data_IF_722569962718
#
_entry.id   IF_722569962718
#
_cell.length_a   1.000
_cell.length_b   1.000
_cell.length_c   1.000
_cell.angle_alpha   90.00
_cell.angle_beta   90.00
_cell.angle_gamma   90.00
#
_symmetry.space_group_name_H-M   'P 1'
#
loop_
_entity.id
_entity.type
_entity.pdbx_description
1 polymer ?
#
# COMPACT_ATOMS: atom_id res chain seq x y z
N UNK A 1 6.31 9.74 -15.12
CA UNK A 1 6.96 8.95 -14.02
C UNK A 1 5.89 7.75 -13.95
N UNK A 2 6.91 6.37 -13.79
CA UNK A 2 6.26 5.11 -13.46
C UNK A 2 6.43 4.93 -12.17
N UNK A 3 5.06 4.00 -11.25
CA UNK A 3 5.08 3.40 -10.09
C UNK A 3 4.85 2.03 -10.09
N UNK A 4 5.85 1.06 -9.88
CA UNK A 4 5.78 -0.24 -9.52
C UNK A 4 5.12 -0.13 -8.18
N UNK A 5 3.93 -1.16 -7.89
CA UNK A 5 3.63 -1.16 -6.94
C UNK A 5 3.02 -2.55 -6.66
N UNK A 6 2.26 -3.27 -5.53
CA UNK A 6 1.82 -4.40 -4.85
C UNK A 6 0.37 -3.49 -4.13
N UNK A 7 -0.63 -4.05 -4.97
CA UNK A 7 -1.94 -3.76 -4.89
C UNK A 7 -2.27 -3.33 -3.48
N UNK A 8 -1.96 -4.38 -2.77
CA UNK A 8 -2.05 -4.35 -1.22
C UNK A 8 -0.67 -4.01 -0.48
N UNK A 9 0.17 -3.64 -0.54
CA UNK A 9 1.29 -2.68 0.11
C UNK A 9 1.09 -1.59 0.26
N UNK A 10 1.69 -1.41 2.10
CA UNK A 10 1.30 -0.46 2.70
C UNK A 10 2.61 0.44 2.39
N UNK A 11 3.48 0.09 2.18
CA UNK A 11 4.93 0.70 1.85
C UNK A 11 4.87 1.18 0.30
N UNK A 12 4.55 0.72 -0.77
CA UNK A 12 3.60 1.07 -1.62
C UNK A 12 2.50 1.73 -2.04
N UNK A 13 1.63 2.09 -0.72
CA UNK A 13 0.85 2.94 -0.67
C UNK A 13 1.65 4.40 -0.37
N UNK A 14 2.28 4.42 0.75
CA UNK A 14 3.23 5.21 1.31
C UNK A 14 4.13 6.15 0.43
N UNK A 15 4.53 5.02 -0.62
CA UNK A 15 5.62 5.67 -1.36
C UNK A 15 4.92 6.45 -2.65
N UNK A 16 3.96 5.95 -3.34
CA UNK A 16 2.75 6.34 -4.10
C UNK A 16 2.08 7.78 -3.58
N UNK A 17 2.10 8.16 -2.41
CA UNK A 17 2.12 9.58 -1.77
C UNK A 17 2.66 10.41 -1.33
N UNK A 18 3.94 9.52 -1.35
CA UNK A 18 5.17 10.49 -1.45
C UNK A 18 5.83 11.11 -2.72
N UNK A 19 5.51 10.17 -3.52
CA UNK A 19 6.15 10.52 -5.24
C UNK A 19 4.85 11.36 -5.68
N UNK A 20 3.66 11.48 -5.30
CA UNK A 20 2.80 12.78 -6.03
C UNK A 20 2.80 13.40 -4.82
N UNK A 21 3.16 13.61 -3.98
CA UNK A 21 3.73 15.23 -3.59
C UNK A 21 4.30 15.45 -3.84
N UNK A 22 5.46 15.19 -4.18
CA UNK A 22 6.80 15.79 -5.16
C UNK A 22 6.89 16.06 -6.04
N UNK A 23 6.24 15.23 -7.01
CA UNK A 23 6.09 15.49 -8.17
C UNK A 23 5.28 16.60 -8.74
N UNK A 24 3.75 16.51 -7.99
CA UNK A 24 2.70 17.25 -8.31
C UNK A 24 2.33 17.26 -9.30
N UNK A 25 2.09 16.05 -10.65
CA UNK A 25 1.72 15.82 -11.60
C UNK A 25 0.32 16.11 -12.16
N UNK A 26 0.22 16.53 -13.29
CA UNK A 26 -1.05 17.14 -13.97
C UNK A 26 -2.02 16.21 -13.92
N UNK A 27 -1.76 14.96 -14.19
CA UNK A 27 -3.10 13.76 -14.41
C UNK A 27 -2.17 12.75 -13.41
N UNK A 28 -2.90 11.59 -13.12
CA UNK A 28 -2.72 10.46 -12.11
C UNK A 28 -3.64 9.28 -13.13
N UNK A 29 -2.49 8.03 -13.42
CA UNK A 29 -2.81 7.32 -14.49
C UNK A 29 -3.30 6.12 -13.55
N UNK A 30 -3.41 5.37 -13.37
CA UNK A 30 -4.08 4.24 -12.38
C UNK A 30 -4.62 2.73 -12.84
N UNK A 31 -4.14 1.56 -12.70
CA UNK A 31 -4.52 0.41 -13.21
C UNK A 31 -5.42 0.04 -12.99
N UNK A 32 -6.76 -0.22 -13.75
CA UNK A 32 -8.22 -0.23 -13.29
C UNK A 32 -9.08 -0.50 -14.88
N UNK A 33 -10.54 -0.98 -14.76
CA UNK A 33 -10.92 -0.69 -15.86
C UNK A 33 -11.43 0.73 -16.87
N UNK A 34 -11.18 1.29 -17.55
CA UNK A 34 -11.47 2.49 -18.32
C UNK A 34 -13.26 3.23 -17.51
N UNK A 35 -14.02 2.27 -17.55
CA UNK A 35 -15.63 2.10 -17.93
C UNK A 35 -15.36 2.94 -16.01
N UNK A 36 -15.03 2.75 -15.02
CA UNK A 36 -14.36 2.80 -13.61
C UNK A 36 -14.14 4.52 -13.11
N UNK A 37 -13.75 4.98 -14.10
CA UNK A 37 -13.63 6.50 -14.43
C UNK A 37 -14.62 7.40 -13.84
N UNK A 38 -16.17 6.64 -14.04
CA UNK A 38 -17.02 8.25 -13.56
C UNK A 38 -17.46 7.75 -12.23
N UNK A 39 -16.70 6.12 -11.88
CA UNK A 39 -17.06 6.33 -10.19
C UNK A 39 -15.60 7.15 -9.28
N UNK A 40 -14.67 7.56 -10.01
CA UNK A 40 -13.61 7.79 -9.11
C UNK A 40 -13.93 9.64 -8.38
N UNK A 41 -15.04 9.68 -8.67
CA UNK A 41 -16.08 11.23 -7.44
C UNK A 41 -16.41 10.36 -6.33
N UNK A 42 -16.60 8.96 -6.28
CA UNK A 42 -17.81 8.82 -5.45
C UNK A 42 -17.05 8.36 -4.15
N UNK A 43 -15.43 8.08 -4.33
CA UNK A 43 -13.91 8.01 -3.49
C UNK A 43 -13.86 9.30 -2.75
N UNK A 44 -14.77 10.40 -3.14
CA UNK A 44 -14.41 11.60 -2.10
C UNK A 44 -15.37 11.30 -1.04
N UNK A 45 -16.50 11.15 -1.14
CA UNK A 45 -17.52 10.56 -0.35
C UNK A 45 -16.88 10.28 1.20
N UNK A 46 -16.66 10.53 2.20
CA UNK A 46 -16.82 10.51 3.52
C UNK A 46 -17.41 9.45 3.66
N UNK A 47 -18.63 8.91 3.51
CA UNK A 47 -19.04 7.30 3.64
C UNK A 47 -18.79 6.49 2.80
N UNK A 48 -17.63 6.84 1.68
CA UNK A 48 -17.14 5.38 0.85
C UNK A 48 -15.71 5.14 1.54
N UNK A 49 -15.81 4.10 2.40
CA UNK A 49 -14.90 3.76 3.47
C UNK A 49 -14.25 2.82 2.78
N UNK A 50 -12.60 2.40 2.94
CA UNK A 50 -12.35 0.96 2.35
C UNK A 50 -13.05 -0.24 3.40
N UNK A 51 -12.62 -1.39 3.16
CA UNK A 51 -12.39 -2.35 2.17
C UNK A 51 -13.91 -1.36 1.58
N UNK A 52 -13.72 -1.82 -0.22
CA UNK A 52 -14.55 -1.18 -1.30
C UNK A 52 -13.99 -1.82 -2.39
N UNK A 53 -14.87 -2.23 -3.19
CA UNK A 53 -13.97 -3.40 -4.81
C UNK A 53 -15.05 -2.03 -5.97
N UNK A 54 -14.64 -2.26 -7.07
CA UNK A 54 -14.97 -1.78 -8.20
C UNK A 54 -15.66 -3.40 -8.75
N UNK A 55 -16.91 -3.32 -9.33
CA UNK A 55 -17.48 -4.51 -9.65
C UNK A 55 -18.01 -4.60 -11.07
N UNK A 56 -17.82 -5.51 -12.12
CA UNK A 56 -18.07 -5.39 -13.12
C UNK A 56 -19.00 -6.89 -13.69
N UNK A 57 -20.13 -6.89 -14.56
CA UNK A 57 -20.37 -7.90 -14.59
C UNK A 57 -20.96 -8.10 -15.68
N UNK A 58 -21.11 -9.43 -16.37
CA UNK A 58 -21.73 -9.44 -17.50
C UNK A 58 -23.33 -9.44 -17.23
N UNK A 59 -24.31 -8.13 -18.47
CA UNK A 59 -25.61 -8.52 -17.71
C UNK A 59 -25.93 -9.11 -18.20
N UNK A 60 -26.14 -10.23 -19.48
CA UNK A 60 -27.10 -11.60 -19.20
C UNK A 60 -26.76 -12.96 -18.69
N UNK A 61 -25.16 -12.41 -17.89
CA UNK A 61 -24.76 -13.50 -17.12
C UNK A 61 -24.32 -12.94 -15.79
N UNK A 62 -24.83 -12.42 -14.66
CA UNK A 62 -24.31 -11.73 -13.60
C UNK A 62 -23.02 -13.05 -12.43
N UNK A 63 -23.06 -14.20 -12.66
CA UNK A 63 -22.15 -14.89 -12.52
C UNK A 63 -20.83 -14.66 -12.65
N UNK A 64 -20.60 -14.04 -14.12
CA UNK A 64 -19.46 -13.88 -14.66
C UNK A 64 -19.06 -12.41 -14.30
N UNK A 65 -18.09 -12.09 -13.12
CA UNK A 65 -17.84 -11.11 -12.76
C UNK A 65 -16.94 -10.98 -12.30
N UNK A 66 -16.03 -9.51 -12.54
CA UNK A 66 -14.67 -9.15 -11.95
C UNK A 66 -14.54 -8.01 -10.42
N UNK A 67 -13.98 -8.39 -10.18
CA UNK A 67 -13.47 -7.37 -8.56
C UNK A 67 -12.44 -6.58 -9.24
N UNK A 68 -11.79 -5.50 -8.83
CA UNK A 68 -11.53 -4.50 -8.35
C UNK A 68 -10.58 -3.89 -6.76
N UNK A 69 -10.35 -5.13 -5.82
CA UNK A 69 -10.54 -4.86 -4.63
C UNK A 69 -9.41 -3.39 -4.35
N UNK A 70 -9.89 -2.61 -3.40
CA UNK A 70 -9.91 -1.64 -2.79
C UNK A 70 -9.48 -1.49 -1.03
N UNK A 71 -8.29 -1.29 -0.56
CA UNK A 71 -7.84 -0.95 1.07
C UNK A 71 -7.92 0.44 1.14
N UNK A 72 -7.43 0.34 2.37
CA UNK A 72 -6.46 1.61 2.81
C UNK A 72 -5.25 1.88 2.59
N UNK A 73 -5.17 0.77 2.33
CA UNK A 73 -3.41 0.83 1.85
C UNK A 73 -3.32 0.22 0.57
N UNK A 74 -4.60 0.31 0.03
CA UNK A 74 -4.02 0.46 -1.71
C UNK A 74 -3.53 1.31 -2.10
N UNK A 75 -2.25 1.15 -3.18
CA UNK A 75 -1.45 2.61 -3.82
C UNK A 75 -2.64 3.28 -4.47
N UNK A 76 -3.77 2.77 -5.50
CA UNK A 76 -4.72 2.64 -6.14
C UNK A 76 -5.65 3.62 -5.27
N UNK A 77 -6.03 3.45 -4.54
CA UNK A 77 -6.87 4.00 -3.28
C UNK A 77 -6.51 5.22 -2.87
N UNK A 78 -5.15 4.96 -2.61
CA UNK A 78 -4.18 6.26 -2.36
C UNK A 78 -4.22 7.11 -3.52
N UNK A 79 -3.98 6.68 -4.58
CA UNK A 79 -3.37 7.73 -5.91
C UNK A 79 -4.84 8.29 -6.21
N UNK A 80 -5.57 7.61 -5.93
CA UNK A 80 -7.77 8.33 -6.21
C UNK A 80 -7.59 9.17 -5.41
N UNK A 81 -7.79 8.93 -3.77
CA UNK A 81 -7.89 10.17 -2.78
C UNK A 81 -7.24 11.50 -3.09
N UNK A 82 -5.58 11.09 -3.15
CA UNK A 82 -5.24 12.23 -3.35
C UNK A 82 -5.35 13.06 -4.61
N UNK A 83 -5.36 12.55 -5.64
CA UNK A 83 -5.97 12.97 -7.34
C UNK A 83 -6.86 14.18 -6.39
N UNK A 84 -8.15 13.85 -6.34
CA UNK A 84 -9.51 14.47 -5.58
C UNK A 84 -9.23 15.50 -4.51
N UNK A 85 -8.30 15.47 -3.65
CA UNK A 85 -7.67 16.07 -2.64
C UNK A 85 -6.89 17.28 -3.23
N UNK A 86 -6.46 17.02 -4.51
CA UNK A 86 -5.37 18.06 -4.79
C UNK A 86 -6.21 18.84 -5.98
N UNK A 87 -7.21 18.24 -6.53
CA UNK A 87 -7.91 18.98 -7.55
C UNK A 87 -7.49 18.42 -9.14
N UNK A 88 -6.62 17.17 -9.10
CA UNK A 88 -5.72 16.60 -10.62
C UNK A 88 -6.71 15.48 -11.08
N UNK A 89 -6.73 15.19 -12.46
CA UNK A 89 -7.57 14.70 -12.89
C UNK A 89 -6.99 13.25 -12.87
N UNK A 90 -7.82 12.02 -12.51
CA UNK A 90 -7.49 10.65 -12.47
C UNK A 90 -8.17 10.14 -13.17
N UNK A 91 -7.34 8.83 -14.17
CA UNK A 91 -8.14 8.22 -15.31
C UNK A 91 -7.28 6.61 -15.01
N UNK A 92 -8.31 5.63 -15.33
CA UNK A 92 -8.19 4.25 -15.24
C UNK A 92 -7.44 4.17 -16.82
N UNK A 93 -6.54 3.34 -16.70
CA UNK A 93 -5.72 2.62 -18.00
C UNK A 93 -5.40 1.62 -18.61
N UNK A 94 -6.17 0.33 -17.73
CA UNK A 94 -6.14 -0.84 -18.57
C UNK A 94 -7.13 -1.60 -19.58
N UNK A 95 -7.59 -2.31 -20.19
CA UNK A 95 -8.21 -2.71 -21.05
C UNK A 95 -9.19 -2.67 -20.70
N UNK A 96 -11.13 -2.73 -20.92
CA UNK A 96 -11.71 -2.43 -21.26
C UNK A 96 -12.48 -3.97 -20.32
N UNK A 97 -13.43 -3.86 -19.38
CA UNK A 97 -13.49 -5.06 -18.37
C UNK A 97 -14.39 -6.04 -18.75
N UNK A 98 -14.86 -6.22 -20.35
CA UNK A 98 -14.94 -7.06 -21.52
C UNK A 98 -14.14 -7.85 -21.70
N UNK A 99 -12.98 -7.66 -21.90
CA UNK A 99 -11.74 -8.76 -22.09
C UNK A 99 -11.73 -9.12 -20.93
N UNK A 100 -11.18 -8.80 -19.46
CA UNK A 100 -10.98 -9.48 -18.54
C UNK A 100 -12.44 -10.72 -18.11
N UNK A 101 -13.37 -9.84 -18.29
CA UNK A 101 -14.87 -10.73 -18.53
C UNK A 101 -14.66 -11.61 -19.67
N UNK A 102 -14.28 -12.06 -20.41
CA UNK A 102 -14.30 -12.70 -21.78
C UNK A 102 -12.98 -14.04 -21.52
N UNK A 103 -12.11 -13.50 -20.60
CA UNK A 103 -10.77 -14.28 -20.51
C UNK A 103 -11.40 -15.79 -19.75
N UNK A 104 -12.48 -15.02 -18.28
CA UNK A 104 -13.52 -16.30 -17.67
C UNK A 104 -14.24 -16.99 -18.74
N UNK A 105 -14.62 -16.45 -19.55
CA UNK A 105 -15.27 -17.69 -20.54
C UNK A 105 -14.27 -18.67 -20.83
N UNK A 106 -13.36 -18.63 -20.87
CA UNK A 106 -12.15 -19.84 -21.76
C UNK A 106 -11.58 -20.48 -20.90
N UNK A 107 -11.86 -20.32 -19.51
CA UNK A 107 -11.77 -21.80 -18.54
C UNK A 107 -12.82 -22.17 -18.23
N UNK A 108 -13.02 -23.21 -19.14
CA UNK A 108 -14.19 -24.61 -18.72
C UNK A 108 -13.17 -25.65 -17.63
N UNK A 109 -13.56 -26.32 -16.48
CA UNK A 109 -12.98 -27.07 -16.00
C UNK A 109 -12.79 -28.30 -16.91
N UNK A 110 -11.62 -28.21 -18.00
CA UNK A 110 -11.54 -28.88 -18.54
C UNK A 110 -10.24 -29.46 -18.72
N UNK A 111 -9.47 -30.57 -18.62
CA UNK A 111 -8.72 -31.35 -18.23
C UNK A 111 -7.37 -30.41 -18.99
N UNK A 112 -6.48 -30.08 -18.26
CA UNK A 112 -5.25 -29.39 -18.70
C UNK A 112 -4.67 -30.40 -19.81
N UNK A 113 -5.04 -30.32 -21.01
CA UNK A 113 -4.32 -31.06 -22.05
C UNK A 113 -3.00 -30.01 -22.48
N UNK A 114 -1.93 -30.74 -22.41
CA UNK A 114 -0.74 -29.26 -22.43
C UNK A 114 -0.79 -28.61 -23.63
N UNK A 115 -0.97 -27.27 -23.88
CA UNK A 115 -1.53 -26.05 -24.39
C UNK A 115 0.55 -26.85 -24.94
N UNK A 116 0.53 -26.50 -26.48
CA UNK A 116 2.19 -26.14 -27.22
C UNK A 116 2.69 -25.30 -26.44
N UNK A 117 3.92 -25.39 -25.87
CA UNK A 117 4.74 -24.50 -24.71
C UNK A 117 4.94 -23.49 -25.51
N UNK A 118 4.47 -21.84 -25.20
CA UNK A 118 4.98 -20.87 -26.30
C UNK A 118 6.62 -20.94 -26.42
N UNK A 119 6.44 -21.06 -27.72
CA UNK A 119 8.21 -20.86 -28.26
C UNK A 119 8.48 -19.60 -27.91
N UNK A 120 8.95 -18.98 -26.88
CA UNK A 120 9.84 -18.00 -26.43
C UNK A 120 10.05 -18.13 -24.81
N UNK A 121 9.92 -18.81 -23.96
CA UNK A 121 10.21 -18.61 -22.81
C UNK A 121 11.38 -18.63 -22.29
N UNK A 122 12.49 -18.77 -22.98
CA UNK A 122 13.70 -18.37 -23.31
C UNK A 122 13.97 -17.16 -23.41
N UNK A 123 14.01 -15.96 -22.04
CA UNK A 123 14.03 -15.15 -21.82
C UNK A 123 13.16 -13.93 -21.92
N UNK A 124 12.27 -14.00 -20.84
CA UNK A 124 11.91 -13.12 -19.99
C UNK A 124 12.88 -12.78 -18.90
N UNK A 125 13.52 -11.75 -19.30
CA UNK A 125 14.43 -11.37 -17.73
C UNK A 125 13.56 -10.69 -16.68
N UNK A 126 13.07 -11.61 -15.46
CA UNK A 126 12.38 -10.86 -14.60
C UNK A 126 13.34 -9.99 -13.92
N UNK A 127 12.40 -8.74 -14.07
CA UNK A 127 13.52 -7.52 -13.64
C UNK A 127 13.31 -7.00 -12.33
N UNK A 128 12.60 -8.22 -11.75
CA UNK A 128 12.18 -7.81 -10.28
C UNK A 128 14.16 -8.35 -9.52
N UNK A 129 13.93 -10.08 -10.07
CA UNK A 129 15.38 -10.88 -9.64
C UNK A 129 16.41 -10.16 -10.06
N UNK A 130 16.72 -9.59 -11.15
CA UNK A 130 17.90 -8.48 -11.65
C UNK A 130 18.24 -7.57 -10.82
N UNK A 131 16.92 -6.71 -10.20
CA UNK A 131 16.94 -5.81 -9.64
C UNK A 131 17.62 -6.32 -8.15
N UNK A 132 16.81 -6.95 -7.68
CA UNK A 132 17.27 -8.04 -6.28
C UNK A 132 18.47 -8.59 -6.20
N UNK A 133 19.37 -9.19 -7.41
CA UNK A 133 20.63 -9.62 -7.46
C UNK A 133 21.37 -8.63 -7.51
N UNK A 134 21.64 -7.44 -8.53
CA UNK A 134 22.31 -6.12 -8.15
C UNK A 134 21.91 -5.40 -6.59
N UNK A 135 21.26 -5.79 -5.94
CA UNK A 135 21.07 -5.06 -4.86
C UNK A 135 21.63 -5.76 -3.74
N UNK A 136 22.11 -7.24 -4.17
CA UNK A 136 23.38 -8.25 -2.88
C UNK A 136 21.75 -8.93 -2.41
N UNK A 137 20.98 -9.34 -2.96
CA UNK A 137 19.77 -10.25 -2.72
C UNK A 137 19.30 -11.46 -3.25
N UNK A 138 19.26 -12.98 -2.56
CA UNK A 138 19.41 -13.61 -3.76
C UNK A 138 17.90 -13.98 -4.07
N UNK A 139 16.95 -13.41 -3.33
CA UNK A 139 15.31 -13.27 -3.13
C UNK A 139 15.05 -11.97 -3.76
N UNK A 140 13.98 -11.68 -4.90
CA UNK A 140 13.53 -10.63 -4.64
C UNK A 140 12.35 -10.34 -4.13
N UNK A 141 11.87 -11.26 -3.68
CA UNK A 141 10.63 -10.76 -2.98
C UNK A 141 10.83 -10.44 -1.51
N UNK A 142 11.84 -10.72 -1.03
CA UNK A 142 12.86 -10.34 0.26
C UNK A 142 13.39 -8.68 -0.16
N UNK A 143 13.92 -8.95 -1.32
CA UNK A 143 14.50 -7.41 -1.84
C UNK A 143 13.24 -6.43 -1.91
N UNK A 144 11.90 -6.84 -1.90
CA UNK A 144 10.90 -5.81 -2.04
C UNK A 144 10.31 -5.33 -0.86
N UNK A 145 10.32 -6.50 -0.41
CA UNK A 145 10.03 -6.18 1.22
C UNK A 145 10.79 -5.55 2.14
N UNK A 146 12.56 -5.21 1.87
CA UNK A 146 13.41 -4.30 2.87
C UNK A 146 12.92 -3.29 2.23
N UNK A 147 13.31 -3.18 0.73
CA UNK A 147 13.27 -1.89 0.34
C UNK A 147 12.29 -1.05 -0.40
N UNK A 148 10.85 -1.55 -0.41
CA UNK A 148 10.25 -0.92 -0.98
C UNK A 148 8.85 -0.90 0.32
N UNK A 149 8.31 -2.13 0.76
CA UNK A 149 7.06 -2.23 1.84
C UNK A 149 7.69 -1.78 3.70
N UNK A 150 8.92 -1.77 3.75
CA UNK A 150 9.67 -1.12 4.73
C UNK A 150 10.25 -0.16 4.70
N UNK A 151 10.41 0.13 3.46
CA UNK A 151 10.96 2.18 3.49
C UNK A 151 10.38 2.61 4.09
N UNK A 152 11.36 3.26 5.26
CA UNK A 152 10.98 4.72 5.91
C UNK A 152 10.72 4.16 7.75
N UNK A 153 10.76 2.48 8.41
CA UNK A 153 10.99 2.43 9.62
C UNK A 153 12.65 1.85 9.88
N UNK A 154 13.32 3.42 9.21
CA UNK A 154 14.94 2.50 9.53
C UNK A 154 15.87 3.75 10.40
N UNK A 155 15.78 3.46 11.72
CA UNK A 155 17.11 4.07 12.22
C UNK A 155 17.89 4.58 11.53
N UNK A 156 18.21 5.70 11.21
CA UNK A 156 19.54 5.97 11.08
C UNK A 156 20.80 5.31 11.56
N UNK A 157 21.10 4.37 10.58
CA UNK A 157 22.62 3.93 10.83
C UNK A 157 23.59 4.73 10.69
N UNK A 158 24.07 5.47 11.28
CA UNK A 158 24.79 6.50 10.81
C UNK A 158 26.49 5.81 10.14
N UNK A 159 26.51 6.13 8.99
CA UNK A 159 27.28 5.79 8.14
C UNK A 159 28.53 6.35 8.28
N UNK A 160 29.34 5.91 9.70
CA UNK A 160 30.42 5.86 10.20
C UNK A 160 30.84 5.10 11.62
N UNK A 161 30.80 3.65 11.11
CA UNK A 161 31.62 2.91 11.66
C UNK A 161 31.89 1.44 10.87
N UNK A 162 33.42 1.19 11.32
CA UNK A 162 33.76 0.13 9.98
C UNK A 162 32.75 -0.86 10.72
N UNK A 163 32.45 -1.71 9.34
CA UNK A 163 32.36 -3.13 9.18
C UNK A 163 33.34 -3.94 9.52
N UNK A 164 33.13 -4.60 10.88
CA UNK A 164 33.96 -5.68 11.51
C UNK A 164 33.25 -7.09 11.66
N UNK A 165 33.12 -8.15 10.22
CA UNK A 165 32.43 -9.17 10.80
C UNK A 165 32.30 -9.87 11.48
N UNK A 166 31.41 -10.11 12.63
CA UNK A 166 31.42 -11.50 13.43
C UNK A 166 29.87 -11.28 13.36
N UNK A 167 29.52 -12.87 13.59
CA UNK A 167 27.74 -12.79 13.52
C UNK A 167 27.26 -12.52 15.02
N UNK A 168 25.49 -12.36 14.55
CA UNK A 168 24.87 -11.93 15.86
C UNK A 168 25.29 -12.39 17.26
N UNK A 169 25.38 -11.38 18.13
CA UNK A 169 24.74 -12.06 19.43
C UNK A 169 24.24 -11.21 20.20
N UNK A 170 23.28 -11.85 20.97
CA UNK A 170 22.66 -11.06 21.99
C UNK A 170 23.02 -9.12 22.51
N UNK A 171 21.66 -8.47 22.07
CA UNK A 171 22.40 -7.18 22.49
C UNK A 171 21.78 -7.00 23.75
N UNK A 172 22.38 -6.68 24.51
CA UNK A 172 22.63 -6.70 26.41
C UNK A 172 21.81 -5.38 26.36
N UNK A 173 20.65 -4.75 26.93
CA UNK A 173 20.19 -3.16 27.92
C UNK A 173 21.37 -2.82 28.33
N UNK A 174 22.14 -1.58 27.90
CA UNK A 174 22.85 -0.83 28.67
C UNK A 174 21.67 0.45 29.82
N UNK A 175 21.79 0.03 30.93
CA UNK A 175 21.36 0.81 31.61
C UNK A 175 22.09 2.50 31.77
N UNK A 176 21.79 3.59 31.68
CA UNK A 176 22.40 4.91 31.68
C UNK A 176 22.48 4.84 33.49
N UNK A 177 23.52 5.70 33.46
CA UNK A 177 23.41 6.44 34.95
C UNK A 177 23.38 7.47 34.96
N UNK A 178 22.16 7.58 36.45
CA UNK A 178 21.96 8.45 37.83
C UNK A 178 22.11 10.17 37.56
N UNK A 179 20.92 10.77 37.34
CA UNK A 179 21.17 12.21 37.69
C UNK A 179 20.12 12.38 39.48
N UNK A 180 20.64 13.24 39.91
CA UNK A 180 20.40 12.96 41.45
C UNK A 180 18.85 13.94 41.73
N UNK A 181 18.27 13.68 42.93
CA UNK A 181 17.41 14.25 43.59
C UNK A 181 17.48 15.72 43.93
N UNK A 182 16.31 16.83 44.21
CA UNK A 182 16.33 17.80 44.54
C UNK A 182 14.72 18.05 44.96
N UNK A 183 14.37 19.12 45.52
CA UNK A 183 13.34 18.67 46.59
C UNK A 183 12.13 19.46 45.66
N UNK A 184 10.69 18.64 46.19
CA UNK A 184 9.15 19.46 46.31
C UNK A 184 8.59 19.39 47.39
N UNK A 185 8.72 20.88 48.07
CA UNK A 185 7.63 20.85 49.36
C UNK A 185 6.41 21.07 48.80
N UNK A 186 5.59 20.75 50.10
CA UNK A 186 3.93 21.27 49.88
C UNK A 186 3.04 20.11 49.38
N UNK A 187 1.64 19.54 49.78
CA UNK A 187 1.17 19.91 50.74
C UNK A 187 -0.58 19.98 50.69
N UNK A 188 -1.37 19.38 51.25
CA UNK A 188 -2.44 19.38 51.56
C UNK A 188 -3.45 18.83 50.42
N UNK A 189 -3.91 17.52 51.16
CA UNK A 189 -5.48 17.15 51.21
C UNK A 189 -6.55 17.31 50.29
N UNK A 190 -6.89 16.06 50.18
CA UNK A 190 -8.60 15.82 50.17
C UNK A 190 -9.60 16.85 50.15
N UNK A 191 -10.86 16.48 49.09
CA UNK A 191 -11.46 15.58 49.56
C UNK A 191 -13.04 16.16 48.18
N UNK A 192 -13.91 15.51 47.73
CA UNK A 192 -14.80 15.86 46.43
C UNK A 192 -15.97 15.99 46.91
N UNK A 193 -17.25 17.04 45.74
CA UNK A 193 -18.08 17.96 46.78
C UNK A 193 -19.24 17.29 45.30
N UNK A 194 -20.27 16.94 46.11
CA UNK A 194 -21.46 16.18 44.90
C UNK A 194 -22.47 17.87 44.27
N UNK A 195 -23.32 17.61 43.62
CA UNK A 195 -24.48 18.61 43.53
C UNK A 195 -24.28 18.80 41.82
N UNK A 196 -25.45 17.96 40.89
CA UNK A 196 -26.73 18.11 41.12
C UNK A 196 -27.60 19.05 39.97
N UNK A 197 -28.45 18.33 39.47
CA UNK A 197 -28.91 19.09 37.84
C UNK A 197 -30.20 19.89 37.77
N UNK A 198 -29.78 20.98 36.88
CA UNK A 198 -31.01 21.61 36.17
C UNK A 198 -31.05 21.85 34.55
N UNK A 199 -32.65 21.28 34.21
CA UNK A 199 -32.71 21.34 32.81
C UNK A 199 -33.28 22.63 32.35
N UNK A 200 -33.89 22.26 31.20
CA UNK A 200 -34.99 23.30 30.83
C UNK A 200 -34.18 24.55 29.80
N UNK A 201 -34.54 24.13 28.61
CA UNK A 201 -35.56 24.33 27.84
C UNK A 201 -35.59 23.56 26.06
#
# INVERSE_FOLDING_TARGET
MLLGVRHHGPGSARAVRAALEAARPRAVLIEGPPEADALIPLAGDEEMRPPVALLAHAVEEPGRSAFWPLAEFSPEWVAIRWSLEHGVPARFIDLPATHTLAWDKEEPAAEKEPLPQPVDEAVRVDPLAVLAEAAGYDDPERWWEDVVEHRGRGVTCSRRSRCSRRPWGRCGRRTAPGARAGPRSGGVHAAPGAGGPAGVR
#
